data_IF_159074727040
#
_entry.id   IF_159074727040
#
_cell.length_a   1.000
_cell.length_b   1.000
_cell.length_c   1.000
_cell.angle_alpha   90.00
_cell.angle_beta   90.00
_cell.angle_gamma   90.00
#
_symmetry.space_group_name_H-M   'P 1'
#
loop_
_entity.id
_entity.type
_entity.pdbx_description
1 polymer ?
#
# COMPACT_ATOMS: atom_id res chain seq x y z
N UNK A 1 -5.57 6.84 19.92
CA UNK A 1 -4.79 7.28 21.39
C UNK A 1 -4.90 8.56 21.71
N UNK A 2 -5.20 8.85 22.95
CA UNK A 2 -5.67 10.16 23.16
C UNK A 2 -4.02 10.90 24.01
N UNK A 3 -3.94 12.53 24.06
CA UNK A 3 -2.46 12.76 24.32
C UNK A 3 -2.77 13.25 25.96
N UNK A 4 -2.19 13.57 26.68
CA UNK A 4 -2.38 13.86 27.90
C UNK A 4 -1.58 15.27 28.43
N UNK A 5 -0.72 15.70 27.21
CA UNK A 5 -0.33 17.17 27.95
C UNK A 5 0.18 17.67 26.07
N UNK A 6 -0.32 19.20 26.04
CA UNK A 6 -0.14 19.61 24.89
C UNK A 6 0.64 20.85 25.38
N UNK A 7 1.47 20.85 24.23
CA UNK A 7 2.44 22.11 23.89
C UNK A 7 2.36 23.10 22.79
N UNK A 8 2.36 24.31 22.44
CA UNK A 8 3.10 24.86 21.66
C UNK A 8 4.45 25.04 21.13
N UNK A 9 4.91 24.31 20.57
CA UNK A 9 6.33 24.19 19.63
C UNK A 9 7.29 25.49 19.05
N UNK A 10 6.34 25.71 17.89
CA UNK A 10 6.47 26.77 17.44
C UNK A 10 5.38 27.78 16.95
N UNK A 11 5.54 29.06 17.63
CA UNK A 11 4.86 30.31 17.09
C UNK A 11 5.35 31.20 16.48
N UNK A 12 5.07 31.24 15.47
CA UNK A 12 5.35 32.85 14.75
C UNK A 12 4.55 33.07 13.78
N UNK A 13 4.61 34.24 12.77
CA UNK A 13 4.02 34.77 11.89
C UNK A 13 3.72 33.99 11.30
N UNK A 14 4.77 33.04 10.52
CA UNK A 14 4.49 32.24 9.02
C UNK A 14 4.08 30.58 9.73
N UNK A 15 3.98 30.49 11.13
CA UNK A 15 3.90 28.56 11.74
C UNK A 15 3.41 28.55 12.91
N UNK A 16 2.62 27.83 12.90
CA UNK A 16 2.21 27.09 14.19
C UNK A 16 2.67 25.69 14.05
N UNK A 17 3.32 25.26 15.30
CA UNK A 17 3.23 24.19 15.25
C UNK A 17 2.86 23.22 16.83
N UNK A 18 1.91 22.69 17.31
CA UNK A 18 1.24 21.97 18.22
C UNK A 18 1.76 20.61 18.59
N UNK A 19 2.10 20.54 20.12
CA UNK A 19 2.72 18.97 19.87
C UNK A 19 1.39 18.31 21.23
N UNK A 20 0.57 17.54 21.11
CA UNK A 20 0.13 16.53 21.83
C UNK A 20 1.05 15.09 22.59
N UNK A 21 1.18 15.07 23.81
CA UNK A 21 2.04 13.90 23.95
C UNK A 21 1.30 13.36 24.99
N UNK A 22 1.63 11.82 24.59
CA UNK A 22 1.23 11.00 26.23
C UNK A 22 2.74 9.74 26.37
N UNK A 23 3.50 9.95 27.48
CA UNK A 23 4.56 9.09 28.38
C UNK A 23 3.90 8.23 28.80
N UNK A 24 5.07 6.98 28.28
CA UNK A 24 4.43 5.97 28.88
C UNK A 24 5.24 5.61 30.26
N UNK A 25 4.96 5.22 31.70
CA UNK A 25 5.67 4.76 32.26
C UNK A 25 5.17 3.45 33.36
N UNK A 26 5.64 2.34 34.15
CA UNK A 26 5.60 1.24 34.62
C UNK A 26 4.18 0.79 35.07
N UNK A 27 3.85 2.27 35.82
CA UNK A 27 2.60 2.67 36.25
C UNK A 27 0.97 2.36 35.27
N UNK A 28 1.11 2.43 34.26
CA UNK A 28 0.50 2.28 32.82
C UNK A 28 0.61 0.69 32.16
N UNK A 29 1.51 -0.04 33.02
CA UNK A 29 1.57 -1.44 32.31
C UNK A 29 0.25 -2.24 32.49
N UNK A 30 -0.16 -2.69 31.35
CA UNK A 30 -1.35 -3.93 31.16
C UNK A 30 -2.76 -2.66 30.68
N UNK A 31 -2.59 -1.43 31.03
CA UNK A 31 -3.31 -0.59 30.56
C UNK A 31 -3.36 0.48 29.31
N UNK A 32 -1.77 0.64 29.23
CA UNK A 32 -1.81 1.09 27.76
C UNK A 32 -0.46 0.75 27.25
N UNK A 33 -0.32 0.87 25.68
CA UNK A 33 0.63 0.22 25.10
C UNK A 33 2.19 1.08 25.82
N UNK A 34 3.09 0.45 26.22
CA UNK A 34 4.61 1.22 25.94
C UNK A 34 5.45 1.59 25.22
N UNK A 35 4.71 2.95 24.84
CA UNK A 35 4.67 3.60 23.88
C UNK A 35 4.73 5.33 24.40
N UNK A 36 5.83 6.23 24.27
CA UNK A 36 5.79 7.54 23.99
C UNK A 36 5.00 7.86 23.22
N UNK A 37 4.22 8.65 22.58
CA UNK A 37 3.52 9.15 21.21
C UNK A 37 3.21 10.56 21.39
N UNK A 38 3.99 11.17 20.43
CA UNK A 38 3.90 12.42 20.28
C UNK A 38 3.23 13.07 19.38
N UNK A 39 1.91 13.73 19.26
CA UNK A 39 1.31 14.14 17.97
C UNK A 39 1.74 15.30 17.57
N UNK A 40 1.69 15.38 15.98
CA UNK A 40 2.25 17.14 15.70
C UNK A 40 0.98 17.63 14.72
N UNK A 41 0.77 18.78 14.81
CA UNK A 41 0.38 19.49 14.05
C UNK A 41 0.77 21.06 13.15
N UNK A 42 1.00 21.19 12.42
CA UNK A 42 1.81 22.38 11.74
C UNK A 42 1.03 23.04 10.72
N UNK A 43 0.31 24.51 10.73
CA UNK A 43 -0.32 25.24 10.18
C UNK A 43 0.88 26.21 9.73
N UNK A 44 0.87 26.29 8.57
CA UNK A 44 1.35 27.33 7.60
C UNK A 44 0.79 28.58 7.07
N UNK A 45 1.40 29.88 7.16
CA UNK A 45 1.19 30.96 6.54
C UNK A 45 0.33 30.05 5.06
N UNK A 46 -0.61 30.98 4.79
CA UNK A 46 -1.10 30.95 3.57
C UNK A 46 -1.53 29.50 2.70
N UNK A 47 -1.18 28.53 3.57
CA UNK A 47 -1.29 27.44 3.25
C UNK A 47 -3.27 26.70 3.79
N UNK A 48 -3.56 26.01 2.76
CA UNK A 48 -5.29 25.80 2.41
C UNK A 48 -5.04 24.30 3.59
N UNK A 49 -4.62 24.36 4.85
CA UNK A 49 -4.91 23.04 5.40
C UNK A 49 -3.43 23.15 6.19
N UNK A 50 -3.45 21.51 6.95
CA UNK A 50 -2.31 21.22 8.02
C UNK A 50 -2.12 20.36 7.55
N UNK A 51 -0.87 20.19 8.17
CA UNK A 51 0.02 18.89 8.36
C UNK A 51 0.01 17.93 9.27
N UNK A 52 0.41 16.91 9.55
CA UNK A 52 0.36 16.05 11.10
C UNK A 52 1.36 14.98 10.76
N UNK A 53 2.12 14.53 11.59
CA UNK A 53 2.98 13.62 11.86
C UNK A 53 3.03 13.41 13.29
N UNK A 54 3.20 11.90 13.51
CA UNK A 54 3.90 11.51 14.80
C UNK A 54 5.16 10.84 15.18
N UNK A 55 5.42 11.14 16.71
CA UNK A 55 6.76 10.29 16.70
C UNK A 55 6.53 9.35 17.58
N UNK A 56 6.94 7.94 17.58
CA UNK A 56 6.56 7.13 18.43
C UNK A 56 7.98 6.78 18.97
N UNK A 57 8.32 6.27 20.61
CA UNK A 57 9.31 6.35 20.78
C UNK A 57 8.80 4.77 22.10
N UNK A 58 9.55 4.12 21.59
CA UNK A 58 9.84 2.87 22.75
C UNK A 58 10.98 3.16 23.53
N UNK A 59 11.14 2.92 24.85
CA UNK A 59 12.41 3.05 25.54
C UNK A 59 13.50 1.59 25.60
N UNK A 60 14.57 1.86 26.30
CA UNK A 60 14.85 0.39 26.66
C UNK A 60 14.59 0.03 27.94
N UNK A 61 14.39 -0.96 28.25
CA UNK A 61 13.84 -1.29 29.48
C UNK A 61 12.28 -1.45 29.92
N UNK A 62 11.85 -1.33 28.58
CA UNK A 62 10.28 -1.25 28.49
C UNK A 62 10.12 -2.75 28.26
N UNK A 63 8.45 -2.84 28.68
CA UNK A 63 8.40 -4.46 28.13
C UNK A 63 7.69 -4.92 26.77
N UNK A 64 8.00 -5.74 26.19
CA UNK A 64 7.82 -6.32 24.89
C UNK A 64 6.02 -5.74 24.59
N UNK A 65 6.06 -5.23 22.99
CA UNK A 65 4.44 -5.31 22.32
C UNK A 65 4.29 -5.17 20.93
N UNK A 66 3.39 -5.53 20.89
CA UNK A 66 3.06 -5.60 19.16
C UNK A 66 2.05 -4.02 18.83
N UNK A 67 2.53 -3.58 17.50
CA UNK A 67 1.67 -2.60 16.67
C UNK A 67 1.22 -3.02 15.59
N UNK A 68 0.33 -3.72 15.43
CA UNK A 68 -0.93 -4.35 14.38
C UNK A 68 -1.19 -3.30 13.16
N UNK A 69 -1.34 -2.07 13.73
CA UNK A 69 -2.30 -0.59 12.60
C UNK A 69 -2.07 0.78 13.67
N UNK A 70 -1.60 1.51 12.94
CA UNK A 70 -1.46 3.13 13.28
C UNK A 70 -1.84 3.29 12.25
N UNK A 71 -2.35 5.25 12.61
CA UNK A 71 -3.33 5.70 11.35
C UNK A 71 -3.82 6.94 11.91
N UNK A 72 -4.10 8.07 11.17
CA UNK A 72 -4.83 9.19 11.45
C UNK A 72 -5.98 8.64 11.09
N UNK A 73 -7.62 9.00 11.61
CA UNK A 73 -8.78 8.62 10.45
C UNK A 73 -9.51 10.15 10.80
N UNK A 74 -10.36 10.66 10.05
CA UNK A 74 -11.17 11.52 9.77
C UNK A 74 -12.42 11.50 9.36
N UNK A 75 -13.17 11.55 10.27
CA UNK A 75 -14.77 11.34 10.18
C UNK A 75 -15.07 12.34 10.22
N UNK A 76 -15.87 12.53 8.38
CA UNK A 76 -16.23 14.31 7.97
C UNK A 76 -17.32 14.31 8.48
N UNK A 77 -18.25 15.21 7.86
CA UNK A 77 -19.40 15.36 8.43
C UNK A 77 -20.43 14.62 7.08
N UNK A 78 -21.27 13.66 7.81
CA UNK A 78 -21.76 12.82 6.84
C UNK A 78 -23.18 13.58 5.93
N UNK A 79 -23.52 14.68 6.69
CA UNK A 79 -24.63 15.75 6.14
C UNK A 79 -23.96 16.37 4.75
N UNK A 80 -22.29 16.71 4.71
CA UNK A 80 -21.54 17.72 3.99
C UNK A 80 -21.31 16.60 3.20
N UNK A 81 -20.09 15.66 3.10
CA UNK A 81 -19.56 14.82 2.30
C UNK A 81 -20.00 13.69 1.99
N UNK A 82 -20.28 13.55 0.34
CA UNK A 82 -21.06 12.55 -0.39
C UNK A 82 -20.43 11.90 -1.44
N UNK A 83 -19.46 12.41 -2.05
CA UNK A 83 -18.81 11.65 -2.82
C UNK A 83 -17.37 11.74 -2.79
N UNK A 84 -17.36 10.35 -3.02
CA UNK A 84 -16.04 10.44 -2.99
C UNK A 84 -14.34 9.77 -4.03
N UNK A 85 -13.26 10.42 -3.70
CA UNK A 85 -12.62 10.41 -5.06
C UNK A 85 -10.75 9.66 -4.24
N UNK A 86 -10.64 8.09 -4.79
CA UNK A 86 -9.43 7.89 -4.58
C UNK A 86 -8.16 7.68 -5.92
N UNK A 87 -8.97 7.49 -7.02
CA UNK A 87 -8.16 7.54 -8.15
C UNK A 87 -8.75 8.31 -9.30
N UNK A 88 -8.56 8.70 -10.57
CA UNK A 88 -9.11 9.10 -11.71
C UNK A 88 -10.23 7.94 -12.30
N UNK A 89 -10.14 6.66 -11.91
CA UNK A 89 -10.89 5.73 -12.73
C UNK A 89 -11.91 5.32 -11.01
N UNK A 90 -11.72 5.78 -10.18
CA UNK A 90 -12.31 5.49 -8.69
C UNK A 90 -12.83 5.97 -7.91
N UNK A 91 -13.77 7.20 -8.22
CA UNK A 91 -14.88 8.17 -8.02
C UNK A 91 -16.53 7.85 -8.02
N UNK A 92 -16.93 8.50 -6.84
CA UNK A 92 -18.23 7.72 -6.90
C UNK A 92 -19.16 8.48 -5.93
N UNK A 93 -20.26 8.87 -5.89
CA UNK A 93 -21.30 8.77 -4.83
C UNK A 93 -21.46 7.31 -3.85
N UNK A 94 -21.37 8.21 -2.51
CA UNK A 94 -20.95 6.79 -1.35
C UNK A 94 -22.39 6.85 -0.98
N UNK A 95 -22.92 5.72 -0.55
CA UNK A 95 -24.14 5.12 0.11
C UNK A 95 -23.46 6.19 1.92
N UNK A 96 -24.51 6.14 2.81
CA UNK A 96 -24.41 6.73 3.94
C UNK A 96 -24.54 6.00 5.16
N UNK A 97 -23.71 6.16 6.58
CA UNK A 97 -23.41 5.01 7.14
C UNK A 97 -24.86 4.36 7.40
N UNK A 98 -25.96 4.94 6.95
CA UNK A 98 -27.07 4.79 7.85
C UNK A 98 -28.01 3.29 6.72
N UNK A 99 -27.09 3.49 5.89
CA UNK A 99 -27.50 2.47 4.53
C UNK A 99 -27.29 0.92 5.09
N UNK A 100 -25.75 1.19 5.76
CA UNK A 100 -25.57 -0.18 5.98
C UNK A 100 -26.17 -0.92 7.42
N UNK A 101 -27.19 -0.15 8.48
CA UNK A 101 -27.41 -0.62 9.60
C UNK A 101 -28.72 -1.83 9.06
N UNK A 102 -28.85 -3.01 10.12
CA UNK A 102 -29.85 -4.07 9.48
C UNK A 102 -31.09 -3.47 9.42
N UNK A 103 -31.47 -2.10 9.32
CA UNK A 103 -32.94 -2.20 8.68
C UNK A 103 -32.68 -1.65 7.04
N UNK A 104 -31.85 -1.23 6.78
CA UNK A 104 -31.38 -0.80 5.42
C UNK A 104 -30.57 -1.96 4.46
N UNK A 105 -29.59 -2.19 5.68
CA UNK A 105 -28.44 -3.16 4.84
C UNK A 105 -28.16 -4.56 5.31
N UNK A 106 -27.75 -5.56 4.65
CA UNK A 106 -27.49 -6.77 5.15
C UNK A 106 -26.05 -7.00 5.37
N UNK A 107 -25.57 -7.15 6.40
CA UNK A 107 -24.04 -8.02 6.57
C UNK A 107 -24.31 -9.11 6.17
N UNK A 108 -22.93 -9.28 4.94
CA UNK A 108 -22.50 -10.31 4.55
C UNK A 108 -21.69 -11.32 5.40
N UNK A 109 -21.20 -11.98 4.74
CA UNK A 109 -20.03 -13.21 5.52
C UNK A 109 -18.79 -12.39 6.32
N UNK A 110 -18.55 -11.16 6.44
CA UNK A 110 -18.11 -10.26 7.40
C UNK A 110 -18.91 -8.91 7.29
N UNK A 111 -18.67 -8.32 8.77
CA UNK A 111 -19.29 -7.25 9.19
C UNK A 111 -19.20 -5.76 8.48
N UNK A 112 -17.54 -5.81 7.49
CA UNK A 112 -17.45 -4.41 6.07
C UNK A 112 -17.91 -4.96 5.24
N UNK A 113 -18.49 -6.21 4.57
CA UNK A 113 -19.14 -6.15 3.86
C UNK A 113 -20.57 -6.00 3.96
N UNK A 114 -21.29 -5.31 3.53
CA UNK A 114 -22.76 -4.73 3.39
C UNK A 114 -23.77 -4.70 2.14
N UNK A 115 -24.58 -5.34 1.81
CA UNK A 115 -25.61 -5.36 0.88
C UNK A 115 -26.30 -4.47 1.24
N UNK A 116 -26.80 -3.23 0.12
CA UNK A 116 -27.65 -2.23 0.14
C UNK A 116 -29.05 -2.81 0.05
N UNK A 117 -29.62 -2.82 0.82
CA UNK A 117 -31.32 -3.45 0.69
C UNK A 117 -32.34 -2.83 0.41
N UNK A 118 -32.04 -1.21 1.05
CA UNK A 118 -33.19 -0.45 1.10
C UNK A 118 -32.48 1.54 1.64
N UNK A 119 -31.44 1.27 0.76
CA UNK A 119 -30.41 2.28 0.97
C UNK A 119 -31.51 3.88 0.86
N UNK A 120 -30.76 4.59 1.04
CA UNK A 120 -31.31 6.55 1.01
C UNK A 120 -31.67 6.52 -0.61
N UNK A 121 -30.28 6.44 -1.36
CA UNK A 121 -30.13 6.93 -2.63
C UNK A 121 -31.04 5.75 -3.16
N UNK A 122 -31.79 5.39 -4.13
CA UNK A 122 -32.15 4.19 -4.72
C UNK A 122 -31.13 3.58 -5.47
N UNK A 123 -30.45 4.50 -5.93
CA UNK A 123 -29.77 3.97 -7.49
C UNK A 123 -28.47 2.96 -6.60
N UNK A 124 -28.19 3.06 -5.28
CA UNK A 124 -27.58 2.16 -4.53
C UNK A 124 -27.76 0.78 -3.93
N UNK A 125 -29.18 0.99 -4.37
CA UNK A 125 -30.09 -0.74 -4.24
C UNK A 125 -29.50 -1.61 -4.51
N UNK A 126 -29.05 -2.74 -3.98
CA UNK A 126 -28.48 -4.21 -4.84
C UNK A 126 -26.90 -4.34 -4.77
N UNK A 127 -26.11 -2.80 -4.39
CA UNK A 127 -25.34 -3.06 -3.90
C UNK A 127 -24.38 -3.38 -2.59
N UNK A 128 -23.24 -3.95 -2.81
CA UNK A 128 -22.29 -4.32 -1.64
C UNK A 128 -21.25 -3.18 -1.64
N UNK A 129 -21.36 -2.29 -0.53
CA UNK A 129 -20.46 -1.64 0.08
C UNK A 129 -19.62 -2.45 0.85
N UNK A 130 -17.69 -2.71 0.84
CA UNK A 130 -16.69 -3.13 1.33
C UNK A 130 -15.68 -2.26 1.44
N UNK A 131 -15.07 -1.35 2.30
CA UNK A 131 -14.24 -0.75 2.80
C UNK A 131 -12.92 -1.28 2.15
N UNK A 132 -12.76 -2.65 2.14
CA UNK A 132 -11.62 -3.09 1.35
C UNK A 132 -11.33 -2.84 -0.58
N UNK A 133 -12.63 -2.42 -0.91
CA UNK A 133 -12.81 -2.31 -1.89
C UNK A 133 -12.17 -1.15 -2.43
N UNK A 134 -11.82 -0.05 -1.28
CA UNK A 134 -11.69 1.41 -1.62
C UNK A 134 -9.72 1.09 -1.72
N UNK A 135 -9.15 0.39 -1.25
CA UNK A 135 -7.64 0.19 -0.92
C UNK A 135 -6.92 0.47 -2.02
N UNK A 136 -5.63 0.66 -1.90
CA UNK A 136 -4.96 1.48 -2.76
C UNK A 136 -3.35 1.27 -2.61
N UNK A 137 -2.66 0.40 -3.54
CA UNK A 137 -0.98 0.41 -3.50
C UNK A 137 -0.52 1.69 -2.93
N UNK A 138 0.83 1.20 -2.19
CA UNK A 138 1.56 2.53 -1.87
C UNK A 138 2.20 4.06 -2.85
N UNK A 139 2.30 3.06 -3.80
CA UNK A 139 2.81 3.72 -5.02
C UNK A 139 1.92 5.09 -5.76
N UNK A 140 0.96 4.58 -5.41
CA UNK A 140 0.07 5.07 -5.89
C UNK A 140 -1.26 5.85 -5.12
N UNK A 141 -0.84 5.43 -3.61
CA UNK A 141 -1.89 6.04 -2.49
C UNK A 141 -1.29 7.39 -2.15
N UNK A 142 -1.27 8.37 -2.66
CA UNK A 142 -0.65 9.71 -3.29
C UNK A 142 -1.65 10.83 -2.32
N UNK A 143 -2.68 10.75 -2.91
CA UNK A 143 -3.98 11.98 -2.61
C UNK A 143 -5.62 11.41 -2.48
N UNK A 144 -6.35 11.06 -1.98
CA UNK A 144 -7.67 10.64 -1.57
C UNK A 144 -8.39 11.50 -0.72
N UNK A 145 -9.74 11.85 -1.11
CA UNK A 145 -10.66 12.39 0.08
C UNK A 145 -11.97 12.65 -0.61
N UNK A 146 -12.48 13.31 -0.45
CA UNK A 146 -14.12 13.29 -0.03
C UNK A 146 -14.49 15.04 -1.20
N UNK A 147 -15.59 14.92 -1.37
CA UNK A 147 -16.48 16.22 -1.89
C UNK A 147 -17.61 16.67 -1.22
N UNK A 148 -17.92 17.99 -1.07
CA UNK A 148 -18.62 18.08 -0.34
C UNK A 148 -19.33 19.23 -1.78
N UNK A 149 -21.03 19.04 -2.36
CA UNK A 149 -21.53 19.89 -3.25
C UNK A 149 -22.27 21.22 -3.03
N UNK A 150 -22.33 21.36 -1.42
CA UNK A 150 -22.66 22.74 -0.79
C UNK A 150 -22.59 22.69 0.50
N UNK A 151 -21.59 23.31 1.00
CA UNK A 151 -20.71 24.29 0.33
C UNK A 151 -19.66 23.72 -0.76
N UNK A 152 -19.52 23.70 -1.73
CA UNK A 152 -18.41 23.43 -3.05
C UNK A 152 -16.68 22.99 -2.36
N UNK A 153 -17.07 22.08 -1.81
CA UNK A 153 -15.21 21.86 -0.60
C UNK A 153 -15.40 20.45 -1.10
N UNK A 154 -13.73 20.58 -0.62
CA UNK A 154 -12.80 19.24 -0.81
C UNK A 154 -12.19 19.05 0.43
N UNK A 155 -11.96 17.56 0.65
CA UNK A 155 -11.46 17.18 1.67
C UNK A 155 -10.15 16.17 1.69
N UNK A 156 -8.98 16.59 1.37
CA UNK A 156 -7.85 15.62 0.94
C UNK A 156 -6.81 15.12 2.39
N UNK A 157 -6.76 13.81 2.19
CA UNK A 157 -5.10 13.44 2.83
C UNK A 157 -4.05 13.48 1.75
N UNK A 158 -3.13 13.61 1.88
CA UNK A 158 -1.96 14.08 0.42
C UNK A 158 -0.56 13.41 1.74
N UNK A 159 0.19 12.36 1.26
CA UNK A 159 0.97 12.04 1.41
C UNK A 159 2.28 11.98 0.50
N UNK A 160 2.97 12.96 0.72
CA UNK A 160 4.24 12.99 -0.17
C UNK A 160 5.16 12.60 0.07
N UNK A 161 5.98 11.76 0.71
CA UNK A 161 6.87 10.19 0.78
C UNK A 161 6.28 9.18 2.06
N UNK A 162 6.44 7.93 1.41
CA UNK A 162 6.05 6.40 1.93
C UNK A 162 6.94 6.03 2.74
N UNK A 163 8.46 7.00 3.14
CA UNK A 163 9.47 6.50 4.08
C UNK A 163 9.07 5.84 5.07
N UNK A 164 8.15 6.04 5.35
CA UNK A 164 7.37 5.71 6.98
C UNK A 164 6.86 4.62 6.82
N UNK A 165 5.73 4.64 5.59
CA UNK A 165 5.48 2.93 5.31
C UNK A 165 5.75 2.09 5.51
N UNK A 166 5.37 0.97 5.57
CA UNK A 166 5.60 -0.40 5.41
C UNK A 166 5.24 -1.74 4.29
N UNK A 167 5.91 -2.40 3.87
CA UNK A 167 5.25 -3.67 2.78
C UNK A 167 6.00 -3.09 1.82
N UNK A 168 6.62 -2.26 1.20
CA UNK A 168 6.99 -1.52 -0.20
C UNK A 168 6.42 -1.37 -1.21
N UNK A 169 6.47 -0.68 -2.44
CA UNK A 169 5.99 0.20 -3.17
C UNK A 169 3.85 -0.94 -3.51
N UNK A 170 3.81 -2.38 -3.54
CA UNK A 170 2.85 -2.74 -3.56
C UNK A 170 1.65 -3.19 -3.06
N UNK A 171 2.30 -2.75 -1.64
CA UNK A 171 1.60 -2.81 -0.26
C UNK A 171 0.16 -2.12 -0.15
N UNK A 172 -0.94 -2.74 -0.57
CA UNK A 172 -2.10 -2.42 -0.11
C UNK A 172 -2.80 -1.43 1.48
N UNK A 173 -3.08 -0.16 1.48
CA UNK A 173 -3.89 0.38 2.38
C UNK A 173 -4.99 0.81 2.15
N UNK A 174 -5.92 1.10 3.14
CA UNK A 174 -7.08 1.60 2.78
C UNK A 174 -7.25 3.26 2.75
N UNK A 175 -7.91 3.61 2.51
CA UNK A 175 -8.17 5.26 1.84
C UNK A 175 -8.80 5.80 2.42
N UNK A 176 -9.97 6.85 1.48
CA UNK A 176 -11.39 6.61 1.97
C UNK A 176 -12.42 5.79 1.75
N UNK A 177 -13.48 5.73 2.44
CA UNK A 177 -14.66 4.58 2.70
C UNK A 177 -16.01 5.45 2.99
N UNK A 178 -17.03 4.83 3.84
CA UNK A 178 -18.43 4.76 3.54
C UNK A 178 -18.45 5.94 4.81
N UNK A 179 -19.32 6.79 6.04
CA UNK A 179 -19.81 7.31 6.74
C UNK A 179 -18.13 8.24 6.45
N UNK A 180 -18.27 9.33 5.80
CA UNK A 180 -17.20 10.42 5.18
C UNK A 180 -15.95 10.31 5.57
N UNK A 181 -15.77 9.01 5.81
CA UNK A 181 -13.81 8.62 6.48
C UNK A 181 -12.97 8.73 5.20
N UNK A 182 -11.65 9.25 6.01
CA UNK A 182 -10.43 9.44 5.40
C UNK A 182 -9.14 8.98 6.47
N UNK A 183 -8.27 7.56 5.63
CA UNK A 183 -7.58 7.04 6.36
C UNK A 183 -6.30 7.84 6.17
N UNK A 184 -5.37 8.29 6.70
CA UNK A 184 -3.54 8.38 6.58
C UNK A 184 -3.19 7.32 6.97
N UNK A 185 -3.34 6.30 6.26
CA UNK A 185 -2.41 4.89 6.99
C UNK A 185 -0.48 5.11 7.05
N UNK A 186 -0.42 4.90 8.57
CA UNK A 186 1.25 4.72 8.69
C UNK A 186 1.32 3.78 8.83
N UNK A 187 0.84 2.77 9.42
CA UNK A 187 1.22 1.04 9.36
C UNK A 187 -0.39 0.05 9.39
N UNK A 188 0.21 -1.00 8.64
CA UNK A 188 -1.10 -1.56 8.79
C UNK A 188 -0.74 -3.23 8.29
N UNK A 189 -1.62 -4.47 8.81
CA UNK A 189 -1.07 -5.66 8.78
C UNK A 189 -2.05 -6.11 7.71
N UNK A 190 -3.18 -5.09 7.02
CA UNK A 190 -4.00 -5.69 6.49
C UNK A 190 -3.55 -6.29 4.88
N UNK A 191 -3.62 -7.34 4.43
CA UNK A 191 -2.94 -7.62 3.05
C UNK A 191 -1.81 -8.75 3.14
N UNK A 192 -1.20 -8.66 4.27
CA UNK A 192 -0.08 -9.36 4.89
C UNK A 192 -0.16 -9.82 6.19
N UNK A 193 -0.91 -10.17 6.77
CA UNK A 193 -1.16 -10.47 8.55
C UNK A 193 -0.25 -10.53 9.25
N UNK A 194 0.41 -11.50 9.88
CA UNK A 194 1.05 -11.85 11.11
C UNK A 194 2.73 -11.25 10.73
N UNK A 195 2.93 -11.25 9.24
CA UNK A 195 4.34 -11.07 8.65
C UNK A 195 4.41 -9.50 8.72
N UNK A 196 3.52 -8.47 8.91
CA UNK A 196 3.96 -7.37 9.06
C UNK A 196 3.44 -6.72 10.63
N UNK A 197 3.02 -7.36 11.72
CA UNK A 197 3.07 -6.88 12.66
C UNK A 197 4.57 -5.96 13.35
N UNK A 198 4.28 -5.29 14.08
CA UNK A 198 5.61 -4.68 14.14
C UNK A 198 5.51 -4.98 15.73
N UNK A 199 6.23 -6.19 16.07
CA UNK A 199 6.88 -7.15 17.05
C UNK A 199 8.05 -6.69 18.20
N UNK A 200 8.09 -5.86 19.17
CA UNK A 200 9.24 -5.57 19.70
C UNK A 200 9.33 -6.36 20.91
N UNK A 201 10.79 -6.63 21.62
CA UNK A 201 11.37 -7.58 22.43
C UNK A 201 11.04 -6.71 23.66
N UNK A 202 11.12 -6.99 24.38
CA UNK A 202 11.52 -6.55 26.26
C UNK A 202 12.64 -5.50 26.07
N UNK A 203 13.21 -4.60 26.48
CA UNK A 203 14.36 -3.66 26.46
C UNK A 203 14.62 -3.67 25.04
N UNK A 204 13.89 -3.62 23.87
CA UNK A 204 14.36 -2.99 22.46
C UNK A 204 14.21 -1.70 22.31
N UNK A 205 15.03 -0.62 22.06
CA UNK A 205 14.95 0.85 21.93
C UNK A 205 14.36 0.76 20.52
N UNK A 206 13.53 1.50 20.23
CA UNK A 206 12.78 1.88 18.91
C UNK A 206 12.08 3.36 18.82
N UNK A 207 12.66 4.21 17.85
CA UNK A 207 11.75 5.06 17.73
C UNK A 207 11.53 5.20 15.92
N UNK A 208 10.61 6.20 16.33
CA UNK A 208 10.12 6.25 14.60
C UNK A 208 9.07 7.62 13.88
N UNK A 209 9.28 8.66 13.16
CA UNK A 209 8.69 9.56 12.58
C UNK A 209 7.71 8.65 11.75
N UNK A 210 6.42 8.99 11.72
CA UNK A 210 5.33 8.45 10.96
C UNK A 210 4.62 10.14 10.29
N UNK A 211 4.59 10.31 9.22
CA UNK A 211 4.55 11.41 8.36
C UNK A 211 5.58 12.23 7.97
N UNK A 212 5.23 13.74 7.96
CA UNK A 212 4.38 14.71 7.97
C UNK A 212 3.16 14.12 6.45
N UNK A 213 1.80 13.70 6.61
CA UNK A 213 0.72 14.15 5.91
C UNK A 213 0.59 14.87 5.66
N UNK A 214 -0.22 15.44 4.53
CA UNK A 214 -0.80 16.90 4.56
C UNK A 214 -2.33 16.74 4.88
N UNK A 215 -2.64 17.24 5.08
CA UNK A 215 -4.76 17.69 5.06
C UNK A 215 -5.45 19.01 4.24
N UNK A 216 -5.46 18.44 3.15
CA UNK A 216 -5.73 19.62 1.92
C UNK A 216 -7.00 19.74 2.16
N UNK A 217 -7.61 21.21 2.12
CA UNK A 217 -8.69 21.63 1.82
C UNK A 217 -8.82 23.04 0.44
N UNK A 218 -9.49 22.71 0.08
CA UNK A 218 -10.13 23.94 -1.22
C UNK A 218 -11.59 23.71 -1.08
N UNK A 219 -11.68 24.85 -2.21
CA UNK A 219 -13.57 25.41 -2.59
C UNK A 219 -13.49 25.50 -3.19
N UNK A 220 -14.61 25.89 -4.15
CA UNK A 220 -14.81 26.15 -5.51
C UNK A 220 -15.88 27.25 -5.89
N UNK A 221 -15.92 28.13 -6.68
CA UNK A 221 -17.07 29.81 -6.69
C UNK A 221 -18.26 28.48 -7.41
N UNK A 222 -19.74 29.38 -6.47
CA UNK A 222 -20.70 28.85 -6.67
C UNK A 222 -21.18 28.56 -8.70
N UNK A 223 -21.60 27.34 -9.20
CA UNK A 223 -21.89 27.06 -10.47
C UNK A 223 -20.61 26.31 -10.98
N UNK A 224 -19.08 25.97 -10.18
CA UNK A 224 -18.08 25.19 -11.26
C UNK A 224 -18.29 23.59 -11.24
N UNK A 225 -17.59 22.87 -11.57
CA UNK A 225 -17.89 21.27 -11.69
C UNK A 225 -17.20 20.91 -10.45
N UNK A 226 -17.48 20.52 -9.36
CA UNK A 226 -17.06 19.71 -8.27
C UNK A 226 -15.70 18.91 -8.37
N UNK A 227 -15.93 18.32 -9.11
CA UNK A 227 -14.34 17.79 -10.10
C UNK A 227 -13.15 17.95 -9.92
N UNK A 228 -13.35 19.69 -10.26
CA UNK A 228 -12.53 20.76 -10.36
C UNK A 228 -11.48 20.47 -9.04
N UNK A 229 -12.17 20.35 -7.63
CA UNK A 229 -11.78 20.02 -6.42
C UNK A 229 -10.55 18.96 -6.61
N UNK A 230 -10.96 17.80 -6.85
CA UNK A 230 -10.28 16.41 -7.40
C UNK A 230 -8.59 16.99 -8.12
N UNK A 231 -8.65 17.54 -9.48
CA UNK A 231 -7.79 17.99 -10.51
C UNK A 231 -6.84 19.03 -9.40
N UNK A 232 -7.77 20.21 -8.74
CA UNK A 232 -6.73 20.95 -7.76
C UNK A 232 -6.10 20.03 -6.56
N UNK A 233 -6.72 19.25 -6.00
CA UNK A 233 -5.96 18.22 -4.90
C UNK A 233 -4.59 17.37 -5.74
N UNK A 234 -4.65 17.04 -6.60
CA UNK A 234 -4.06 16.33 -7.62
C UNK A 234 -3.01 17.44 -7.61
N UNK A 235 -3.21 18.41 -7.49
CA UNK A 235 -1.40 19.16 -8.18
C UNK A 235 -1.82 19.84 -7.01
N UNK A 236 -2.10 20.36 -5.87
CA UNK A 236 -1.01 19.95 -4.55
C UNK A 236 -0.09 19.24 -4.25
N UNK A 237 -1.19 17.53 -4.92
CA UNK A 237 -0.13 16.62 -4.14
C UNK A 237 1.39 16.50 -4.70
N UNK A 238 0.97 17.02 -6.20
CA UNK A 238 2.62 17.02 -6.82
C UNK A 238 3.53 18.24 -6.32
N UNK A 239 2.43 19.20 -6.10
CA UNK A 239 3.54 20.26 -4.93
C UNK A 239 3.99 19.57 -3.94
N UNK A 240 3.77 19.23 -2.83
CA UNK A 240 4.12 18.90 -1.99
C UNK A 240 4.91 17.51 -1.75
N UNK A 241 4.81 16.46 -3.19
CA UNK A 241 5.74 15.55 -3.51
C UNK A 241 7.24 16.18 -4.11
N UNK A 242 7.05 17.44 -4.61
CA UNK A 242 7.98 18.53 -4.97
C UNK A 242 9.23 18.99 -4.19
N UNK A 243 8.05 19.39 -2.98
CA UNK A 243 8.86 20.30 -1.83
C UNK A 243 9.25 19.57 -0.86
N UNK A 244 8.96 18.11 -0.61
CA UNK A 244 8.92 17.62 0.66
C UNK A 244 11.05 17.01 -0.16
N UNK A 245 11.95 17.14 0.99
CA UNK A 245 11.26 16.87 2.45
C UNK A 245 11.08 18.44 3.06
N UNK A 246 10.21 18.28 3.84
CA UNK A 246 9.71 19.77 4.65
C UNK A 246 10.93 20.30 5.57
N UNK A 247 11.34 21.83 5.46
CA UNK A 247 12.14 22.84 6.45
C UNK A 247 10.98 22.99 7.42
N UNK A 248 10.38 22.92 7.77
CA UNK A 248 9.32 23.36 8.51
C UNK A 248 8.96 22.40 9.96
N UNK A 249 8.91 21.34 9.93
CA UNK A 249 8.94 20.52 11.51
C UNK A 249 10.12 20.91 12.59
N UNK A 250 9.46 21.13 13.82
CA UNK A 250 10.63 21.36 14.43
C UNK A 250 11.25 20.30 15.50
N UNK A 251 10.56 19.38 15.20
CA UNK A 251 11.15 17.83 15.76
C UNK A 251 12.62 17.39 15.25
N UNK A 252 13.52 17.67 15.62
CA UNK A 252 15.04 16.98 15.48
C UNK A 252 14.90 15.68 15.36
N UNK A 253 13.95 14.85 15.37
CA UNK A 253 13.53 13.29 14.88
C UNK A 253 13.12 13.61 13.63
N UNK A 254 12.99 14.59 12.65
CA UNK A 254 12.61 14.87 11.74
C UNK A 254 13.99 15.27 11.13
N UNK A 255 14.26 14.56 9.97
CA UNK A 255 15.55 15.20 9.28
C UNK A 255 15.14 16.02 7.83
N UNK A 256 15.79 17.19 8.03
CA UNK A 256 15.78 18.05 7.19
C UNK A 256 16.51 17.38 5.84
N UNK A 257 16.33 18.25 4.45
CA UNK A 257 16.75 17.71 3.69
C UNK A 257 18.46 17.82 3.48
N UNK A 258 19.22 18.68 4.18
CA UNK A 258 20.63 18.59 4.14
C UNK A 258 21.14 17.44 4.80
N UNK A 259 20.34 16.85 6.08
CA UNK A 259 20.46 15.74 6.54
C UNK A 259 20.77 14.65 6.52
N UNK A 260 19.77 14.38 4.90
CA UNK A 260 19.74 13.26 4.25
C UNK A 260 20.98 12.94 2.82
N UNK A 261 20.81 11.85 2.65
CA UNK A 261 22.03 11.61 1.36
C UNK A 261 20.76 11.03 0.50
N UNK A 262 21.72 10.87 -0.56
CA UNK A 262 21.40 10.05 -2.19
C UNK A 262 21.84 8.62 -2.52
N UNK A 263 21.21 7.74 -3.28
CA UNK A 263 21.77 6.48 -3.95
C UNK A 263 21.63 6.62 -5.49
N UNK A 264 22.31 6.64 -6.24
CA UNK A 264 22.37 6.10 -7.77
C UNK A 264 22.37 5.05 -7.91
N UNK A 265 22.67 4.48 -9.22
CA UNK A 265 23.34 3.34 -9.96
C UNK A 265 22.75 2.57 -11.39
N UNK A 266 22.54 1.52 -11.65
CA UNK A 266 22.00 1.25 -12.71
C UNK A 266 22.21 -0.40 -12.31
N UNK A 267 20.89 -0.82 -12.29
CA UNK A 267 20.49 -2.21 -12.23
C UNK A 267 20.16 -2.79 -13.82
N UNK A 268 21.34 -4.06 -13.61
CA UNK A 268 21.51 -4.89 -14.87
C UNK A 268 20.62 -5.97 -14.80
N UNK A 269 20.73 -7.02 -15.63
CA UNK A 269 19.99 -8.42 -15.53
C UNK A 269 20.53 -9.35 -16.48
N UNK A 270 21.33 -10.12 -15.49
CA UNK A 270 22.03 -11.38 -16.04
C UNK A 270 21.11 -12.19 -15.87
N UNK A 271 20.47 -12.75 -16.87
CA UNK A 271 20.02 -14.16 -17.01
C UNK A 271 20.62 -15.23 -17.95
N UNK A 272 21.94 -15.78 -17.92
CA UNK A 272 22.35 -17.06 -18.45
C UNK A 272 21.31 -17.86 -19.42
N UNK A 273 20.16 -18.29 -18.81
CA UNK A 273 19.32 -19.13 -19.88
C UNK A 273 19.14 -18.61 -21.16
N UNK A 274 18.41 -17.16 -20.53
CA UNK A 274 18.17 -16.34 -21.85
C UNK A 274 19.41 -15.40 -22.94
N UNK A 275 20.37 -15.11 -22.35
CA UNK A 275 21.24 -14.41 -22.60
C UNK A 275 22.92 -14.46 -21.58
N UNK A 276 23.72 -14.18 -22.61
CA UNK A 276 24.91 -14.09 -21.49
C UNK A 276 25.24 -12.78 -21.49
N UNK A 277 24.42 -11.84 -22.19
CA UNK A 277 24.76 -9.97 -22.34
C UNK A 277 24.00 -9.66 -21.28
N UNK A 278 24.24 -8.41 -20.53
CA UNK A 278 23.85 -8.13 -19.39
C UNK A 278 22.99 -6.69 -19.83
N UNK A 279 21.48 -7.15 -19.83
CA UNK A 279 20.25 -6.36 -20.12
C UNK A 279 19.82 -5.24 -19.29
N UNK A 280 19.49 -3.92 -19.72
CA UNK A 280 19.05 -2.93 -18.73
C UNK A 280 17.87 -3.77 -17.77
N UNK A 281 17.63 -3.66 -16.42
CA UNK A 281 16.66 -3.49 -15.80
C UNK A 281 15.45 -2.78 -15.48
N UNK A 282 14.98 -2.58 -16.97
CA UNK A 282 14.05 -1.65 -17.22
C UNK A 282 12.99 -1.71 -16.32
N UNK A 283 12.38 -0.49 -15.94
CA UNK A 283 11.10 -0.43 -14.98
C UNK A 283 11.49 -1.48 -13.44
N UNK A 284 12.66 -1.73 -13.67
CA UNK A 284 12.61 -2.24 -12.11
C UNK A 284 12.29 -1.50 -10.44
N UNK A 285 11.23 -2.16 -9.78
CA UNK A 285 11.44 -1.36 -8.76
C UNK A 285 12.78 -1.43 -7.60
N UNK A 286 13.47 -0.40 -7.40
CA UNK A 286 14.54 -0.10 -6.46
C UNK A 286 14.29 0.21 -5.62
N UNK A 287 14.48 -0.27 -4.32
CA UNK A 287 14.37 0.36 -3.12
C UNK A 287 15.25 -0.13 -2.02
N UNK A 288 15.87 1.06 -0.81
CA UNK A 288 15.92 0.56 0.28
C UNK A 288 14.91 0.75 1.44
N UNK A 289 16.05 -0.38 2.54
CA UNK A 289 15.24 -0.84 3.52
C UNK A 289 16.33 -1.19 4.55
N UNK A 290 15.65 -1.09 5.72
CA UNK A 290 16.30 -2.06 7.02
C UNK A 290 17.44 -3.25 5.94
N UNK A 291 18.40 -3.48 6.23
CA UNK A 291 19.37 -4.74 6.00
C UNK A 291 18.64 -6.27 6.48
N UNK A 292 18.71 -7.02 6.01
CA UNK A 292 17.87 -8.13 5.69
C UNK A 292 18.18 -9.26 4.96
N UNK A 293 17.64 -10.64 4.59
CA UNK A 293 17.46 -11.52 3.71
C UNK A 293 17.06 -11.02 2.38
N UNK A 294 17.46 -11.73 1.56
CA UNK A 294 16.13 -11.49 0.05
C UNK A 294 15.33 -11.98 0.09
N UNK A 295 14.39 -10.52 -0.51
CA UNK A 295 13.12 -10.41 -0.30
C UNK A 295 12.67 -10.15 1.10
N UNK A 296 12.98 -9.63 1.44
CA UNK A 296 12.76 -9.18 3.07
C UNK A 296 12.04 -7.79 2.66
N UNK A 297 12.36 -6.69 2.33
CA UNK A 297 12.02 -5.57 1.40
C UNK A 297 10.27 -5.42 1.79
N UNK A 298 9.51 -6.37 0.88
CA UNK A 298 8.01 -6.67 1.50
C UNK A 298 7.52 -6.25 2.98
N UNK A 299 8.38 -7.31 3.47
CA UNK A 299 8.31 -7.66 4.70
C UNK A 299 9.09 -6.45 6.39
N UNK A 300 9.26 -6.18 5.43
CA UNK A 300 10.37 -4.57 6.38
C UNK A 300 8.93 -3.79 6.86
N UNK A 301 8.79 -3.43 8.30
CA UNK A 301 7.92 -2.55 8.98
C UNK A 301 8.17 -1.95 9.85
N UNK A 302 9.61 -2.33 10.78
CA UNK A 302 10.47 -1.12 11.85
C UNK A 302 11.54 -0.01 11.22
N UNK A 303 12.27 -0.10 10.31
CA UNK A 303 12.66 0.91 9.52
C UNK A 303 12.25 2.14 8.69
N UNK A 304 12.60 2.70 8.25
CA UNK A 304 12.12 3.55 6.79
C UNK A 304 12.60 2.60 5.62
N UNK A 305 11.80 3.16 4.54
CA UNK A 305 12.14 2.43 3.33
C UNK A 305 12.21 3.59 2.42
N UNK A 306 12.67 3.04 1.23
CA UNK A 306 12.35 4.32 0.10
C UNK A 306 12.65 3.49 -1.47
N UNK A 307 12.07 4.12 -1.93
CA UNK A 307 12.06 3.58 -3.51
C UNK A 307 11.98 4.20 -4.65
N UNK A 308 12.39 3.68 -5.80
CA UNK A 308 12.02 4.58 -7.17
C UNK A 308 11.56 3.38 -8.34
N UNK A 309 11.69 4.04 -9.44
CA UNK A 309 11.57 2.99 -10.73
C UNK A 309 12.78 3.37 -11.22
N UNK A 310 13.90 2.19 -11.92
CA UNK A 310 14.57 2.46 -12.74
C UNK A 310 14.17 2.68 -14.04
N UNK A 311 14.58 3.21 -15.16
CA UNK A 311 14.68 3.91 -16.53
C UNK A 311 14.70 3.05 -17.20
N UNK A 312 14.54 2.99 -19.01
CA UNK A 312 14.44 1.84 -19.79
C UNK A 312 15.33 1.46 -19.95
N UNK A 313 16.79 2.32 -19.30
CA UNK A 313 18.18 1.74 -19.74
C UNK A 313 18.82 1.15 -17.94
N UNK A 314 17.94 1.14 -17.41
CA UNK A 314 18.37 0.02 -16.17
C UNK A 314 19.16 1.49 -14.37
N UNK A 315 18.61 2.98 -15.08
CA UNK A 315 19.50 3.61 -13.90
C UNK A 315 18.44 4.13 -13.11
N UNK A 316 18.52 4.00 -11.83
CA UNK A 316 17.84 4.75 -10.79
C UNK A 316 18.67 5.67 -9.93
N UNK A 317 17.84 6.22 -9.38
CA UNK A 317 18.16 7.57 -8.27
C UNK A 317 17.11 7.56 -7.36
N UNK A 318 17.81 7.56 -5.84
CA UNK A 318 16.44 7.23 -4.61
C UNK A 318 17.19 8.65 -3.64
N UNK A 319 16.97 9.65 -3.56
CA UNK A 319 17.25 10.65 -2.78
C UNK A 319 16.30 10.90 -1.67
N UNK A 320 17.15 12.14 -0.90
CA UNK A 320 16.35 12.26 0.49
C UNK A 320 16.34 11.09 1.70
N UNK A 321 17.08 10.42 1.37
CA UNK A 321 17.18 8.91 2.42
C UNK A 321 17.73 9.48 3.50
N UNK A 322 16.93 9.38 4.51
CA UNK A 322 17.12 9.48 5.97
C UNK A 322 18.96 8.62 6.23
N UNK A 323 19.36 8.85 7.16
CA UNK A 323 20.32 8.53 7.65
C UNK A 323 20.16 7.52 8.56
N UNK A 324 21.54 6.15 8.14
CA UNK A 324 21.03 4.94 8.58
C UNK A 324 21.92 3.40 7.58
N UNK A 325 21.65 2.88 8.31
CA UNK A 325 21.89 1.89 7.00
C UNK A 325 21.35 0.88 6.43
N UNK A 326 21.63 0.46 5.78
CA UNK A 326 20.16 -0.13 4.28
C UNK A 326 20.96 -0.94 3.40
N UNK A 327 20.10 -2.04 2.95
CA UNK A 327 20.45 -2.80 2.06
C UNK A 327 19.47 -2.29 0.77
N UNK A 328 20.37 -2.33 -0.58
CA UNK A 328 19.50 -2.02 -1.81
C UNK A 328 18.80 -3.06 -2.30
N UNK A 329 18.00 -3.21 -2.80
CA UNK A 329 16.54 -4.25 -3.17
C UNK A 329 16.08 -3.98 -4.25
N UNK A 330 15.99 -4.76 -5.07
CA UNK A 330 15.12 -4.79 -6.55
C UNK A 330 14.47 -5.76 -6.77
N UNK A 331 13.40 -5.68 -8.03
CA UNK A 331 12.69 -6.57 -8.43
C UNK A 331 12.59 -6.15 -9.63
N UNK A 332 12.31 -7.05 -11.02
CA UNK A 332 12.22 -6.03 -12.36
C UNK A 332 10.78 -7.14 -12.67
N UNK A 333 9.62 -6.60 -13.27
CA UNK A 333 8.51 -7.07 -13.65
C UNK A 333 9.02 -8.14 -15.08
N UNK A 334 8.36 -8.96 -14.92
CA UNK A 334 8.82 -10.35 -15.90
C UNK A 334 10.04 -10.62 -15.32
N UNK A 335 10.59 -10.87 -14.38
CA UNK A 335 12.10 -11.40 -14.06
C UNK A 335 11.73 -11.97 -12.46
N UNK A 336 11.69 -13.66 -12.47
CA UNK A 336 11.77 -14.18 -11.33
C UNK A 336 12.66 -13.89 -9.77
N UNK A 337 12.48 -13.86 -8.99
CA UNK A 337 12.57 -13.32 -7.73
C UNK A 337 12.91 -12.45 -7.41
N UNK A 338 13.61 -12.25 -6.68
CA UNK A 338 14.20 -10.83 -5.71
C UNK A 338 15.75 -10.51 -5.70
N UNK A 339 16.05 -9.46 -5.79
CA UNK A 339 17.56 -8.91 -6.02
C UNK A 339 17.82 -8.15 -4.66
N UNK A 340 19.08 -8.76 -3.96
CA UNK A 340 19.65 -7.86 -2.78
C UNK A 340 21.21 -7.46 -3.18
N UNK A 341 21.25 -6.33 -3.15
CA UNK A 341 22.74 -6.18 -3.27
C UNK A 341 23.76 -6.67 -1.87
N UNK A 342 25.05 -6.84 -2.50
CA UNK A 342 25.73 -7.90 -1.40
C UNK A 342 25.95 -7.09 0.00
N UNK A 343 26.41 -5.40 -0.29
CA UNK A 343 27.02 -4.62 0.72
C UNK A 343 25.99 -4.03 1.54
N UNK A 344 25.58 -3.63 2.44
CA UNK A 344 25.04 -2.63 3.32
C UNK A 344 25.88 -1.25 2.95
N UNK A 345 24.70 -0.47 2.82
CA UNK A 345 25.33 0.97 2.59
C UNK A 345 24.50 1.65 2.90
N UNK A 346 26.07 2.66 4.36
CA UNK A 346 25.71 3.28 5.25
C UNK A 346 25.43 4.85 4.00
N UNK A 347 24.28 5.61 4.89
CA UNK A 347 23.92 6.76 4.63
C UNK A 347 24.19 7.86 5.71
N UNK A 348 25.15 8.73 4.94
CA UNK A 348 25.61 9.70 6.20
C UNK A 348 25.20 11.24 5.33
N UNK A 349 24.76 12.32 6.61
CA UNK A 349 24.34 13.36 6.24
C UNK A 349 24.82 14.06 4.81
N UNK A 350 24.18 14.36 3.64
CA UNK A 350 24.33 15.02 2.75
C UNK A 350 25.30 14.15 1.76
N UNK A 351 25.38 13.30 2.18
CA UNK A 351 26.07 12.02 0.83
C UNK A 351 25.30 11.78 -0.30
N UNK A 352 25.92 11.64 -1.59
CA UNK A 352 25.74 11.27 -2.73
C UNK A 352 26.94 9.66 -3.36
N UNK A 353 26.00 8.62 -3.11
CA UNK A 353 26.40 7.14 -3.26
C UNK A 353 26.13 6.53 -4.14
N UNK A 354 27.08 6.32 -5.62
CA UNK A 354 26.80 5.91 -6.67
C UNK A 354 27.19 4.73 -6.47
N UNK A 355 26.45 3.72 -6.78
CA UNK A 355 26.99 2.18 -6.59
C UNK A 355 27.18 1.34 -8.19
N UNK A 356 27.24 2.09 -9.21
CA UNK A 356 27.96 2.00 -9.97
C UNK A 356 26.39 0.90 -10.75
N UNK A 357 26.87 -0.08 -11.60
CA UNK A 357 26.31 -1.10 -12.52
C UNK A 357 26.22 -2.08 -11.48
N UNK A 358 25.03 -2.41 -10.86
CA UNK A 358 24.83 -3.54 -10.21
C UNK A 358 24.15 -4.95 -11.08
N UNK A 359 24.57 -6.05 -10.45
CA UNK A 359 23.96 -7.26 -11.75
C UNK A 359 23.14 -8.13 -10.99
N UNK A 360 21.73 -7.88 -10.90
CA UNK A 360 21.02 -9.26 -10.59
C UNK A 360 20.92 -10.40 -11.41
N UNK A 361 21.51 -11.47 -11.14
CA UNK A 361 21.13 -12.90 -11.83
C UNK A 361 19.93 -13.34 -11.00
N UNK A 362 18.87 -13.48 -12.27
CA UNK A 362 17.44 -14.03 -11.99
C UNK A 362 18.08 -15.40 -11.25
N UNK A 363 17.13 -15.88 -10.51
CA UNK A 363 17.90 -17.40 -9.42
C UNK A 363 17.13 -18.75 -10.25
N UNK A 364 17.41 -19.05 -11.61
CA UNK A 364 17.01 -20.10 -12.58
C UNK A 364 17.90 -21.10 -12.24
N UNK A 365 17.79 -22.52 -12.44
CA UNK A 365 18.57 -23.52 -12.03
C UNK A 365 18.74 -24.21 -13.61
N UNK A 366 17.90 -23.57 -14.84
CA UNK A 366 17.73 -24.01 -15.94
C UNK A 366 17.04 -23.38 -17.28
N UNK A 367 16.79 -23.32 -19.00
CA UNK A 367 15.78 -23.16 -19.36
C UNK A 367 14.38 -23.36 -18.65
N UNK A 368 13.66 -22.38 -18.72
CA UNK A 368 12.22 -22.57 -18.41
C UNK A 368 11.52 -23.53 -19.82
N UNK A 369 10.59 -24.91 -19.27
CA UNK A 369 9.99 -25.46 -19.78
C UNK A 369 8.82 -24.36 -20.19
N UNK A 370 7.84 -23.88 -19.29
CA UNK A 370 6.75 -23.25 -19.44
C UNK A 370 6.16 -22.30 -18.44
N UNK A 371 5.71 -21.41 -18.51
CA UNK A 371 5.06 -19.93 -17.34
C UNK A 371 3.78 -19.90 -17.57
N UNK A 372 3.18 -20.00 -16.42
CA UNK A 372 1.87 -19.33 -16.60
C UNK A 372 1.57 -17.81 -15.51
N UNK A 373 1.29 -17.03 -16.20
CA UNK A 373 1.64 -15.57 -15.54
C UNK A 373 2.83 -14.87 -16.42
N UNK A 374 3.23 -13.74 -15.28
CA UNK A 374 4.30 -12.84 -15.71
C UNK A 374 4.34 -12.71 -14.50
N UNK A 375 5.54 -12.76 -13.31
CA UNK A 375 6.15 -12.44 -12.53
C UNK A 375 6.53 -10.93 -12.59
N UNK A 376 5.76 -10.38 -12.21
CA UNK A 376 5.58 -8.69 -11.89
C UNK A 376 4.82 -8.49 -10.85
N UNK A 377 4.54 -9.16 -9.98
CA UNK A 377 3.61 -9.84 -8.72
C UNK A 377 2.29 -9.11 -8.85
N UNK A 378 1.98 -9.37 -10.08
CA UNK A 378 0.23 -9.11 -10.31
C UNK A 378 -0.50 -9.65 -10.79
N UNK A 379 -1.94 -10.01 -10.49
CA UNK A 379 -2.74 -11.29 -10.94
C UNK A 379 -3.39 -10.68 -11.98
N UNK A 380 -3.14 -9.30 -12.68
CA UNK A 380 -4.23 -8.91 -13.53
C UNK A 380 -4.16 -9.53 -14.69
N UNK A 381 -2.97 -10.08 -15.42
CA UNK A 381 -3.27 -11.03 -16.48
C UNK A 381 -4.16 -12.49 -16.51
N UNK A 382 -4.86 -13.00 -14.95
CA UNK A 382 -5.45 -14.22 -15.17
C UNK A 382 -6.94 -13.94 -15.29
N UNK A 383 -7.59 -14.94 -15.12
CA UNK A 383 -9.06 -14.73 -15.48
C UNK A 383 -9.95 -14.45 -14.18
N UNK A 384 -10.00 -12.91 -13.97
CA UNK A 384 -11.24 -12.42 -13.23
C UNK A 384 -12.57 -12.84 -13.85
N UNK A 385 -13.67 -13.40 -12.82
CA UNK A 385 -14.75 -14.02 -13.24
C UNK A 385 -15.95 -12.84 -13.15
N UNK A 386 -16.89 -12.83 -13.88
CA UNK A 386 -18.26 -12.13 -13.58
C UNK A 386 -18.44 -12.08 -11.88
N UNK A 387 -19.22 -10.82 -10.82
CA UNK A 387 -19.77 -11.43 -10.36
C UNK A 387 -21.10 -11.88 -10.09
N UNK A 388 -21.64 -12.18 -9.14
CA UNK A 388 -23.12 -12.40 -8.59
C UNK A 388 -23.76 -11.41 -8.89
N UNK A 389 -24.84 -10.81 -10.13
CA UNK A 389 -25.14 -9.96 -10.11
C UNK A 389 -25.99 -9.35 -9.23
N UNK A 390 -26.26 -9.94 -7.61
CA UNK A 390 -27.25 -9.95 -6.82
C UNK A 390 -25.50 -9.11 -5.51
N UNK A 391 -24.61 -9.29 -5.74
CA UNK A 391 -23.34 -8.50 -5.27
C UNK A 391 -22.80 -7.94 -5.28
N UNK A 392 -22.93 -7.08 -6.85
CA UNK A 392 -22.33 -5.78 -7.33
C UNK A 392 -21.94 -4.62 -6.65
N UNK A 393 -20.80 -4.19 -6.95
CA UNK A 393 -20.28 -2.95 -6.73
C UNK A 393 -20.05 -2.41 -7.92
N UNK A 394 -20.86 -1.39 -8.55
CA UNK A 394 -21.25 -0.31 -9.34
C UNK A 394 -19.85 0.11 -10.05
N UNK A 395 -19.35 0.62 -9.05
CA UNK A 395 -17.70 1.02 -9.47
C UNK A 395 -16.47 -0.01 -9.75
N UNK A 396 -16.91 -1.09 -10.29
CA UNK A 396 -16.10 -1.91 -10.68
C UNK A 396 -16.81 -3.09 -11.86
N UNK A 397 -17.99 -2.63 -12.52
CA UNK A 397 -18.30 -2.70 -13.53
C UNK A 397 -17.67 -2.45 -14.74
N UNK A 398 -16.84 -3.38 -16.01
CA UNK A 398 -16.52 -3.08 -16.86
C UNK A 398 -15.24 -2.35 -16.43
N UNK A 399 -14.32 -2.07 -15.41
CA UNK A 399 -13.20 -1.78 -15.07
C UNK A 399 -12.06 -3.02 -14.50
N UNK A 400 -10.58 -2.10 -15.15
CA UNK A 400 -9.64 -2.86 -14.59
C UNK A 400 -9.47 -3.89 -13.29
N UNK A 401 -9.86 -2.77 -12.14
CA UNK A 401 -10.05 -3.61 -10.47
C UNK A 401 -11.38 -4.63 -10.33
N UNK A 402 -11.66 -5.17 -11.51
CA UNK A 402 -13.86 -5.76 -11.28
C UNK A 402 -12.76 -7.05 -9.85
N UNK A 403 -11.90 -7.70 -9.79
CA UNK A 403 -11.15 -8.36 -9.01
C UNK A 403 -11.28 -7.52 -7.99
N UNK A 404 -11.79 -6.45 -7.33
CA UNK A 404 -12.29 -5.92 -6.31
C UNK A 404 -13.74 -6.62 -6.01
N UNK A 405 -14.09 -7.39 -7.15
CA UNK A 405 -15.48 -7.06 -6.39
C UNK A 405 -16.29 -8.42 -5.19
N UNK A 406 -17.03 -8.08 -4.76
CA UNK A 406 -17.56 -9.07 -3.49
C UNK A 406 -17.32 -10.32 -4.29
N UNK A 407 -17.23 -11.42 -3.29
CA UNK A 407 -17.93 -12.53 -3.82
C UNK A 407 -17.06 -13.02 -4.78
N UNK A 408 -16.52 -12.78 -5.29
CA UNK A 408 -15.49 -13.52 -6.56
C UNK A 408 -15.26 -14.49 -6.18
N UNK A 409 -14.37 -15.18 -4.77
CA UNK A 409 -14.16 -16.95 -4.58
C UNK A 409 -15.33 -17.57 -4.96
N UNK A 410 -16.45 -17.31 -4.57
CA UNK A 410 -17.61 -18.35 -4.43
C UNK A 410 -17.55 -18.80 -6.43
N UNK A 411 -17.57 -17.46 -6.87
CA UNK A 411 -17.85 -17.80 -8.20
C UNK A 411 -16.97 -19.31 -8.60
N UNK A 412 -15.67 -19.56 -8.17
CA UNK A 412 -15.03 -20.89 -8.23
C UNK A 412 -15.74 -22.06 -8.61
N UNK A 413 -16.85 -21.88 -7.42
CA UNK A 413 -17.68 -23.61 -7.42
C UNK A 413 -19.05 -23.34 -8.34
N UNK A 414 -18.79 -22.23 -8.81
CA UNK A 414 -19.86 -22.38 -10.12
C UNK A 414 -19.74 -22.77 -11.21
N UNK A 415 -18.33 -22.06 -11.51
CA UNK A 415 -17.47 -22.49 -12.76
C UNK A 415 -17.16 -23.67 -13.04
N UNK A 416 -16.74 -24.74 -11.73
CA UNK A 416 -16.53 -25.52 -11.56
C UNK A 416 -17.14 -26.43 -10.91
N UNK A 417 -17.96 -27.02 -10.93
CA UNK A 417 -19.30 -27.56 -10.16
C UNK A 417 -18.66 -28.67 -9.94
N UNK A 418 -18.27 -29.77 -11.05
CA UNK A 418 -17.80 -31.38 -11.05
C UNK A 418 -16.63 -32.14 -10.92
N UNK A 419 -15.56 -30.86 -10.35
CA UNK A 419 -14.14 -31.33 -10.07
C UNK A 419 -13.65 -29.57 -10.09
N UNK A 420 -11.95 -29.83 -9.59
CA UNK A 420 -11.17 -28.60 -9.55
C UNK A 420 -10.51 -28.02 -11.25
N UNK A 421 -10.47 -27.22 -11.40
CA UNK A 421 -9.65 -26.32 -12.43
C UNK A 421 -8.37 -27.48 -13.38
N UNK A 422 -8.06 -27.77 -14.43
CA UNK A 422 -7.03 -28.50 -14.91
C UNK A 422 -7.11 -27.61 -16.04
N UNK A 423 -5.54 -27.42 -15.85
CA UNK A 423 -4.89 -26.61 -16.79
C UNK A 423 -3.94 -27.11 -17.69
N UNK A 424 -3.83 -26.98 -19.21
CA UNK A 424 -3.33 -27.92 -20.30
C UNK A 424 -1.88 -26.76 -20.65
N UNK A 425 -0.75 -27.13 -20.38
CA UNK A 425 -0.20 -26.49 -20.63
C UNK A 425 0.06 -26.34 -22.05
N UNK A 426 0.29 -25.37 -23.29
CA UNK A 426 0.13 -25.34 -24.79
C UNK A 426 -1.34 -25.60 -25.36
N UNK A 427 -1.96 -25.62 -24.49
CA UNK A 427 -3.96 -25.54 -24.97
C UNK A 427 -4.67 -23.96 -24.27
N UNK A 428 -4.09 -24.01 -22.98
CA UNK A 428 -4.83 -23.51 -21.91
C UNK A 428 -4.08 -21.98 -22.46
N UNK A 429 -5.02 -20.96 -21.92
CA UNK A 429 -4.64 -19.33 -22.09
C UNK A 429 -4.54 -18.99 -20.52
N UNK A 430 -3.89 -18.59 -19.85
CA UNK A 430 -3.81 -17.96 -18.36
C UNK A 430 -5.13 -16.93 -18.13
N UNK A 431 -4.61 -16.25 -18.91
CA UNK A 431 -6.38 -14.91 -19.22
C UNK A 431 -7.45 -14.93 -19.67
N UNK A 432 -7.79 -16.71 -19.51
CA UNK A 432 -9.15 -17.28 -19.57
C UNK A 432 -9.29 -18.12 -19.00
N UNK A 433 -8.37 -19.49 -18.78
CA UNK A 433 -8.59 -20.73 -18.32
C UNK A 433 -7.65 -20.65 -16.75
N UNK A 434 -7.16 -19.64 -16.37
CA UNK A 434 -6.80 -19.78 -15.28
C UNK A 434 -7.26 -18.90 -14.02
N UNK A 435 -7.92 -19.46 -13.26
CA UNK A 435 -8.43 -18.18 -12.06
C UNK A 435 -7.68 -17.78 -11.30
N UNK A 436 -8.07 -16.42 -11.04
CA UNK A 436 -7.05 -15.62 -10.25
C UNK A 436 -6.50 -15.58 -9.00
N UNK A 437 -7.19 -16.53 -8.45
CA UNK A 437 -7.24 -17.07 -6.81
C UNK A 437 -6.99 -18.36 -6.71
N UNK A 438 -6.45 -18.88 -6.13
CA UNK A 438 -6.52 -19.96 -4.86
C UNK A 438 -7.36 -20.30 -4.13
N UNK A 439 -8.86 -20.08 -4.28
CA UNK A 439 -9.61 -20.61 -3.38
C UNK A 439 -9.42 -21.80 -2.57
N UNK A 440 -10.79 -21.78 -1.57
CA UNK A 440 -11.17 -22.95 -1.11
C UNK A 440 -12.50 -23.31 -1.63
N UNK A 441 -13.23 -25.24 -1.72
CA UNK A 441 -13.98 -25.55 -2.34
C UNK A 441 -15.37 -25.65 -0.78
N UNK A 442 -16.52 -25.31 -1.37
CA UNK A 442 -17.46 -25.73 -0.46
C UNK A 442 -17.47 -27.11 0.19
N UNK A 443 -17.09 -28.09 -0.04
CA UNK A 443 -16.72 -29.23 -0.08
C UNK A 443 -16.12 -29.79 1.41
N UNK A 444 -14.90 -28.36 1.89
CA UNK A 444 -14.47 -28.81 2.84
C UNK A 444 -13.18 -29.54 2.68
N UNK A 445 -12.83 -29.75 0.80
CA UNK A 445 -12.05 -30.57 -0.12
C UNK A 445 -10.65 -29.73 0.05
N UNK A 446 -9.28 -30.22 0.51
CA UNK A 446 -8.40 -29.36 0.35
C UNK A 446 -8.44 -29.32 -1.66
N UNK A 447 -8.45 -27.69 -1.98
CA UNK A 447 -8.50 -27.78 -3.64
C UNK A 447 -7.13 -27.77 -4.42
N UNK A 448 -7.26 -28.77 -5.31
CA UNK A 448 -6.24 -28.78 -5.54
C UNK A 448 -6.25 -28.68 -7.65
N UNK A 449 -5.80 -27.63 -7.81
CA UNK A 449 -5.60 -27.17 -9.19
C UNK A 449 -4.40 -28.39 -10.23
N UNK A 450 -5.02 -28.53 -10.47
CA UNK A 450 -4.25 -29.83 -11.85
C UNK A 450 -3.98 -29.21 -12.75
N UNK A 451 -2.70 -29.58 -12.87
CA UNK A 451 -1.42 -29.37 -14.16
C UNK A 451 -1.51 -30.40 -15.02
N UNK A 452 -1.61 -30.63 -16.38
CA UNK A 452 -1.30 -31.30 -17.21
C UNK A 452 -0.71 -30.96 -18.26
N UNK A 453 0.78 -31.85 -18.31
CA UNK A 453 1.74 -31.82 -19.04
C UNK A 453 1.82 -33.06 -20.16
N UNK A 454 1.70 -32.67 -21.44
CA UNK A 454 2.67 -33.97 -22.68
C UNK A 454 4.21 -33.81 -22.35
N UNK A 455 4.99 -33.78 -21.41
CA UNK A 455 6.21 -34.33 -21.86
C UNK A 455 6.53 -35.36 -22.75
N UNK A 456 6.93 -34.77 -23.93
CA UNK A 456 7.27 -35.49 -24.90
C UNK A 456 8.97 -36.72 -24.31
N UNK A 457 9.92 -37.61 -25.04
CA UNK A 457 10.78 -38.16 -24.21
C UNK A 457 11.64 -36.93 -23.36
N UNK A 458 11.52 -36.36 -22.31
CA UNK A 458 12.40 -35.85 -21.39
C UNK A 458 13.30 -37.48 -20.70
N UNK A 459 14.43 -37.12 -20.71
CA UNK A 459 15.20 -38.16 -20.46
C UNK A 459 14.47 -38.59 -18.78
N UNK A 460 14.62 -39.40 -18.33
CA UNK A 460 14.32 -40.30 -17.24
C UNK A 460 14.99 -39.81 -16.53
N UNK A 461 15.90 -38.93 -16.09
CA UNK A 461 17.17 -38.51 -14.84
C UNK A 461 17.03 -36.90 -14.54
N UNK A 462 16.91 -36.22 -14.92
CA UNK A 462 16.55 -35.25 -14.55
C UNK A 462 16.07 -34.39 -13.94
N UNK A 463 16.48 -33.53 -12.55
CA UNK A 463 15.46 -33.67 -11.88
C UNK A 463 15.14 -31.04 -12.01
N UNK A 464 14.11 -31.30 -12.23
CA UNK A 464 13.37 -30.33 -12.91
C UNK A 464 12.29 -29.24 -11.31
N UNK A 465 13.21 -27.75 -11.26
CA UNK A 465 12.24 -27.34 -10.45
C UNK A 465 10.97 -26.52 -10.63
N UNK A 466 10.33 -26.69 -9.72
CA UNK A 466 8.87 -25.97 -10.09
C UNK A 466 9.16 -24.77 -8.84
N UNK A 467 8.95 -23.40 -9.58
CA UNK A 467 8.47 -22.17 -8.67
C UNK A 467 7.33 -21.72 -9.05
N UNK A 468 6.53 -21.43 -7.18
CA UNK A 468 5.28 -20.81 -7.31
C UNK A 468 5.69 -19.28 -7.07
N UNK A 469 5.35 -18.27 -7.16
CA UNK A 469 5.55 -16.78 -6.93
C UNK A 469 4.00 -16.15 -6.48
N UNK A 470 4.00 -16.23 -5.10
CA UNK A 470 2.49 -15.96 -4.69
C UNK A 470 2.46 -14.60 -4.75
N UNK A 471 1.54 -13.99 -4.89
CA UNK A 471 0.59 -12.91 -5.18
C UNK A 471 -0.09 -12.75 -3.79
N UNK A 472 0.57 -11.79 -3.14
CA UNK A 472 -0.19 -11.31 -1.43
C UNK A 472 -1.23 -10.11 -1.93
N UNK A 473 -2.33 -10.64 -2.66
CA UNK A 473 -3.93 -10.05 -2.89
C UNK A 473 -4.78 -10.54 -1.63
N UNK A 474 -4.71 -10.75 -0.67
CA UNK A 474 -5.80 -10.65 0.39
C UNK A 474 -6.05 -10.45 2.05
#
# INVERSE_FOLDING_TARGET
MEGTSFKVIVENEEQVELSFTRLWDPSMEGKLVPLNIDKRYIMLRGSSGFYSYAIYEHLEEWPAFNIDNTRIAFKLREDMFHYMAIADNRQRFMPLPEDRLPDRGQALAYPEAVLLVNPVEPDFKGEVDDKYQYACENKDNRVHGWISNNPSVGFWQITASDEFRSGGPLKQCLTSHVGPTTLAIFHSVHYSGEDLILKFGPNEPWKKVFGPVFIYLNSLTDGDDPLLLWEDAKQQMIYEVQTWPYSFPASEDFQSADQRGSVCGRLLIQDRYISEENVPGNCAYVGLALPGNVGSWQRECKGYQFWTRADEDGYFSINNIRTGDYNLYAWVPGVIGDYQYDAVITIDSGCEIDVGDVVYEPPRDGPTLWEIGIPDRSAAEFYVPDPDPKLINKLYVNHPDKFRQYGLWERYSQLYPDGDLVYTIGTCHYGKDWFFAQVTSNAGRQLITHMKELLGKLGSNSAWPMRVEPINYD
#
